data_IF_066123994177
#
_entry.id   IF_066123994177
#
_cell.length_a   1.000
_cell.length_b   1.000
_cell.length_c   1.000
_cell.angle_alpha   90.00
_cell.angle_beta   90.00
_cell.angle_gamma   90.00
#
_symmetry.space_group_name_H-M   'P 1'
#
loop_
_entity.id
_entity.type
_entity.pdbx_description
1 polymer ?
#
# COMPACT_ATOMS: atom_id res chain seq x y z
N UNK A 1 -6.24 -14.65 -55.53
CA UNK A 1 -7.75 -14.96 -56.13
C UNK A 1 -8.90 -13.58 -55.86
N UNK A 2 -9.13 -13.68 -56.50
CA UNK A 2 -10.68 -12.63 -56.69
C UNK A 2 -11.87 -12.18 -57.17
N UNK A 3 -12.81 -12.40 -56.13
CA UNK A 3 -14.04 -12.14 -56.71
C UNK A 3 -14.80 -11.73 -55.19
N UNK A 4 -15.49 -10.86 -54.29
CA UNK A 4 -16.77 -10.42 -55.00
C UNK A 4 -18.01 -11.45 -55.00
N UNK A 5 -18.69 -11.24 -53.59
CA UNK A 5 -20.07 -10.50 -53.92
C UNK A 5 -20.84 -9.77 -52.24
N UNK A 6 -20.91 -8.45 -51.92
CA UNK A 6 -22.57 -7.88 -52.83
C UNK A 6 -23.97 -7.64 -52.08
N UNK A 7 -23.94 -7.02 -51.32
CA UNK A 7 -25.33 -6.43 -51.43
C UNK A 7 -25.85 -7.75 -50.55
N UNK A 8 -27.36 -7.00 -50.54
CA UNK A 8 -28.46 -5.72 -49.74
C UNK A 8 -29.49 -6.47 -48.79
N UNK A 9 -30.46 -5.59 -47.76
CA UNK A 9 -30.37 -3.93 -47.41
C UNK A 9 -31.36 -3.54 -45.75
N UNK A 10 -31.08 -2.67 -45.72
CA UNK A 10 -31.92 -1.46 -44.56
C UNK A 10 -32.88 -2.48 -44.38
N UNK A 11 -32.96 -2.15 -42.72
CA UNK A 11 -34.79 -1.49 -42.73
C UNK A 11 -34.42 -0.36 -40.85
N UNK A 12 -34.65 1.34 -41.73
CA UNK A 12 -35.19 1.77 -40.42
C UNK A 12 -36.61 1.95 -40.07
N UNK A 13 -36.45 2.24 -38.78
CA UNK A 13 -37.47 2.19 -38.33
C UNK A 13 -37.77 3.78 -37.69
N UNK A 14 -38.07 4.59 -37.25
CA UNK A 14 -38.48 5.60 -36.53
C UNK A 14 -39.68 5.83 -35.40
N UNK A 15 -39.14 6.01 -34.22
CA UNK A 15 -40.53 5.76 -33.12
C UNK A 15 -39.29 7.23 -32.47
N UNK A 16 -40.28 8.33 -32.50
CA UNK A 16 -41.60 8.97 -32.44
C UNK A 16 -41.84 9.40 -30.96
N UNK A 17 -41.07 10.90 -31.09
CA UNK A 17 -41.21 12.25 -29.74
C UNK A 17 -42.31 12.15 -29.39
N UNK A 18 -42.99 11.62 -28.25
CA UNK A 18 -44.21 12.32 -27.51
C UNK A 18 -44.00 13.49 -26.85
N UNK A 19 -44.94 14.81 -27.58
CA UNK A 19 -45.06 15.30 -27.06
C UNK A 19 -45.54 15.93 -25.77
N UNK A 20 -45.59 16.43 -24.40
CA UNK A 20 -46.58 16.56 -23.36
C UNK A 20 -47.29 17.64 -23.32
N UNK A 21 -48.33 18.50 -22.80
CA UNK A 21 -48.81 19.68 -22.71
C UNK A 21 -48.70 20.10 -21.73
N UNK A 22 -48.22 21.71 -22.12
CA UNK A 22 -47.71 22.90 -21.17
C UNK A 22 -49.06 23.16 -20.43
N UNK A 23 -49.22 22.82 -19.04
CA UNK A 23 -50.37 23.41 -18.04
C UNK A 23 -49.65 24.51 -17.76
N UNK A 24 -50.39 25.90 -18.14
CA UNK A 24 -50.10 27.34 -17.40
C UNK A 24 -50.70 27.09 -15.55
N UNK A 25 -49.92 27.10 -14.77
CA UNK A 25 -50.19 27.53 -13.34
C UNK A 25 -49.95 28.72 -13.23
N UNK A 26 -51.14 29.95 -12.83
CA UNK A 26 -51.05 31.10 -12.35
C UNK A 26 -50.03 31.25 -10.82
N UNK A 27 -48.71 32.15 -10.94
CA UNK A 27 -48.66 32.44 -9.92
C UNK A 27 -48.98 33.40 -8.88
N UNK A 28 -49.26 32.85 -7.95
CA UNK A 28 -49.78 33.56 -6.35
C UNK A 28 -48.02 33.87 -5.44
N UNK A 29 -47.95 34.89 -5.45
CA UNK A 29 -46.98 34.99 -4.07
C UNK A 29 -47.37 34.65 -2.95
N UNK A 30 -47.04 34.24 -2.09
CA UNK A 30 -46.66 34.18 -0.43
C UNK A 30 -45.85 34.88 -0.37
N UNK A 31 -45.64 35.28 0.95
CA UNK A 31 -45.01 36.72 1.34
C UNK A 31 -43.86 35.67 2.02
N UNK A 32 -41.97 36.58 1.99
CA UNK A 32 -41.47 35.69 2.30
C UNK A 32 -41.74 35.46 3.57
N UNK A 33 -40.45 34.35 4.73
CA UNK A 33 -40.22 34.24 5.99
C UNK A 33 -38.81 35.18 6.17
N UNK A 34 -39.24 35.56 7.67
CA UNK A 34 -38.09 36.47 7.93
C UNK A 34 -36.83 35.29 8.15
N UNK A 35 -35.48 35.93 7.82
CA UNK A 35 -34.21 35.23 7.39
C UNK A 35 -33.69 34.78 8.84
N UNK A 36 -32.97 33.94 9.31
CA UNK A 36 -32.69 32.97 10.35
C UNK A 36 -30.90 33.92 10.41
N UNK A 37 -30.83 34.40 11.79
CA UNK A 37 -29.66 34.86 11.71
C UNK A 37 -27.98 34.25 11.24
N UNK A 38 -27.60 34.60 10.41
CA UNK A 38 -26.23 33.87 9.86
C UNK A 38 -25.45 33.46 10.70
N UNK A 39 -24.56 32.24 10.88
CA UNK A 39 -23.88 31.45 11.26
C UNK A 39 -22.84 32.35 10.89
N UNK A 40 -21.71 32.82 12.18
CA UNK A 40 -20.48 33.38 11.81
C UNK A 40 -19.40 32.34 11.14
N UNK A 41 -18.87 32.48 9.73
CA UNK A 41 -17.80 32.10 9.30
C UNK A 41 -16.42 30.83 9.93
N UNK A 42 -15.93 31.09 11.27
CA UNK A 42 -15.59 30.92 11.42
C UNK A 42 -15.74 29.23 11.79
N UNK A 43 -17.06 28.37 12.06
CA UNK A 43 -17.73 27.06 12.38
C UNK A 43 -17.02 26.40 11.65
N UNK A 44 -17.42 26.66 9.75
CA UNK A 44 -17.06 25.95 8.85
C UNK A 44 -16.14 25.71 8.77
N UNK A 45 -15.24 26.25 8.78
CA UNK A 45 -13.44 25.85 8.49
C UNK A 45 -13.43 24.45 9.84
N UNK A 46 -13.39 24.79 10.70
CA UNK A 46 -13.39 23.90 12.13
C UNK A 46 -13.76 22.48 11.57
N UNK A 47 -15.30 23.00 11.39
CA UNK A 47 -15.71 21.88 10.95
C UNK A 47 -15.51 20.90 9.64
N UNK A 48 -15.46 21.65 9.38
CA UNK A 48 -14.63 21.01 7.44
C UNK A 48 -13.19 19.97 8.07
N UNK A 49 -12.44 20.85 9.02
CA UNK A 49 -10.73 20.14 8.96
C UNK A 49 -11.51 18.89 10.24
N UNK A 50 -12.13 18.83 11.28
CA UNK A 50 -12.63 18.22 11.63
C UNK A 50 -13.47 16.75 10.78
N UNK A 51 -14.71 16.99 10.14
CA UNK A 51 -14.91 16.29 9.26
C UNK A 51 -13.73 15.59 7.99
N UNK A 52 -12.67 16.38 7.63
CA UNK A 52 -11.61 15.84 6.77
C UNK A 52 -11.06 14.73 7.88
N UNK A 53 -10.30 15.20 8.93
CA UNK A 53 -9.68 14.24 10.03
C UNK A 53 -10.31 13.12 10.51
N UNK A 54 -11.92 13.20 10.53
CA UNK A 54 -12.77 11.84 11.05
C UNK A 54 -12.71 10.62 9.50
N UNK A 55 -12.52 11.56 8.44
CA UNK A 55 -12.91 10.53 6.99
C UNK A 55 -11.79 10.31 6.80
N UNK A 56 -10.88 10.93 6.62
CA UNK A 56 -9.32 10.59 6.43
C UNK A 56 -8.34 9.77 7.20
N UNK A 57 -8.45 9.77 8.70
CA UNK A 57 -8.09 9.57 9.46
C UNK A 57 -8.22 8.59 10.29
N UNK A 58 -9.40 7.54 9.78
CA UNK A 58 -9.75 6.15 10.03
C UNK A 58 -9.45 5.77 11.51
N UNK A 59 -8.41 5.92 12.41
CA UNK A 59 -8.06 5.40 13.89
C UNK A 59 -6.96 4.46 13.35
N UNK A 60 -6.33 4.91 12.36
CA UNK A 60 -4.91 4.68 11.89
C UNK A 60 -3.94 5.39 12.26
N UNK A 61 -3.72 4.60 13.58
CA UNK A 61 -1.78 5.43 14.12
C UNK A 61 -1.09 5.04 12.80
N UNK A 62 -0.28 6.14 12.63
CA UNK A 62 1.36 6.27 11.46
C UNK A 62 1.54 5.20 11.92
N UNK A 63 1.92 3.87 10.74
CA UNK A 63 2.99 2.83 11.33
C UNK A 63 4.02 2.65 12.16
N UNK A 64 4.15 2.31 13.40
CA UNK A 64 4.86 2.80 14.75
C UNK A 64 6.46 2.54 14.70
N UNK A 65 6.44 1.90 13.00
CA UNK A 65 7.62 1.26 13.07
C UNK A 65 7.46 0.79 11.79
N UNK A 66 8.23 1.68 10.72
CA UNK A 66 8.26 1.08 9.11
C UNK A 66 8.51 0.09 8.87
N UNK A 67 8.59 -1.54 8.24
CA UNK A 67 9.08 -2.59 7.67
C UNK A 67 9.78 -2.16 6.54
N UNK A 68 11.28 -1.73 6.76
CA UNK A 68 12.03 -1.48 5.92
C UNK A 68 12.74 -3.32 4.32
N UNK A 69 11.80 -4.20 4.67
CA UNK A 69 12.01 -5.10 3.51
C UNK A 69 10.90 -6.38 4.24
N UNK A 70 10.05 -6.93 3.43
CA UNK A 70 9.59 -8.19 3.58
C UNK A 70 10.45 -9.16 2.63
N UNK A 71 11.17 -10.46 3.70
CA UNK A 71 11.68 -11.34 2.97
C UNK A 71 10.70 -12.34 2.90
N UNK A 72 11.03 -13.13 1.36
CA UNK A 72 10.15 -13.97 0.96
C UNK A 72 10.76 -14.91 0.67
N UNK A 73 10.10 -16.44 1.55
CA UNK A 73 10.97 -17.58 1.59
C UNK A 73 9.62 -18.82 0.75
N UNK A 74 9.99 -19.38 -0.07
CA UNK A 74 9.32 -20.63 -0.20
C UNK A 74 8.96 -21.61 1.23
N UNK A 75 7.84 -22.05 1.83
CA UNK A 75 6.84 -22.28 2.97
C UNK A 75 7.13 -23.62 2.50
N UNK A 76 7.81 -24.03 1.24
CA UNK A 76 7.65 -25.20 1.61
C UNK A 76 9.55 -25.71 1.59
N UNK A 77 10.56 -25.11 2.09
CA UNK A 77 11.55 -25.43 2.01
C UNK A 77 12.32 -25.42 3.61
N UNK A 78 12.11 -26.27 4.59
CA UNK A 78 12.44 -26.45 6.07
C UNK A 78 13.76 -25.92 6.32
N UNK A 79 14.54 -26.26 5.28
CA UNK A 79 15.92 -25.33 5.80
C UNK A 79 15.75 -23.65 5.36
N UNK A 80 15.57 -23.85 4.45
CA UNK A 80 14.95 -21.95 4.35
C UNK A 80 14.11 -21.09 5.72
N UNK A 81 13.31 -21.99 6.43
CA UNK A 81 12.50 -21.60 7.51
C UNK A 81 13.37 -21.64 8.47
N UNK A 82 13.80 -22.82 9.08
CA UNK A 82 14.84 -22.41 10.10
C UNK A 82 15.87 -21.42 10.11
N UNK A 83 16.13 -21.49 8.83
CA UNK A 83 17.66 -19.97 8.70
C UNK A 83 16.40 -18.75 8.59
N UNK A 84 15.57 -18.38 8.65
CA UNK A 84 15.08 -17.28 8.55
C UNK A 84 14.65 -16.94 9.82
N UNK A 85 14.74 -17.66 11.01
CA UNK A 85 14.62 -17.34 12.27
C UNK A 85 15.94 -16.65 12.88
N UNK A 86 16.92 -16.81 11.93
CA UNK A 86 18.44 -16.10 12.67
C UNK A 86 19.04 -14.90 11.82
N UNK A 87 17.61 -14.49 10.55
CA UNK A 87 18.04 -13.48 10.08
C UNK A 87 17.96 -12.25 11.09
N UNK A 88 18.17 -10.90 10.60
CA UNK A 88 17.56 -9.53 10.77
C UNK A 88 16.41 -8.90 10.24
N UNK A 89 15.60 -9.88 9.94
CA UNK A 89 14.53 -8.85 8.98
C UNK A 89 13.51 -8.55 9.93
N UNK A 90 12.92 -7.46 9.27
CA UNK A 90 11.99 -6.91 9.35
C UNK A 90 10.57 -7.07 9.75
N UNK A 91 10.36 -8.47 8.77
CA UNK A 91 9.07 -9.05 8.13
C UNK A 91 9.69 -10.29 7.21
N UNK A 92 9.51 -11.27 7.67
CA UNK A 92 10.05 -12.69 6.97
C UNK A 92 8.41 -13.34 6.37
N UNK A 93 8.00 -13.53 5.04
CA UNK A 93 6.91 -14.15 4.85
C UNK A 93 7.36 -15.13 4.24
N UNK A 94 6.45 -16.04 4.51
CA UNK A 94 6.44 -18.04 4.47
C UNK A 94 5.26 -17.60 3.24
N UNK A 95 6.21 -18.33 2.47
CA UNK A 95 4.85 -18.40 0.85
C UNK A 95 4.41 -19.47 0.44
N UNK A 96 3.32 -19.43 0.30
CA UNK A 96 2.32 -20.89 -0.01
C UNK A 96 1.73 -20.60 -1.12
N UNK A 97 2.66 -19.84 -2.48
CA UNK A 97 2.19 -19.34 -3.64
C UNK A 97 3.44 -20.25 -4.65
N UNK A 98 3.97 -18.82 -5.82
CA UNK A 98 4.22 -19.17 -6.46
C UNK A 98 5.80 -19.77 -6.34
N UNK A 99 6.04 -19.18 -5.33
CA UNK A 99 7.70 -20.13 -4.35
C UNK A 99 7.13 -21.63 -4.16
N UNK A 100 6.07 -21.85 -4.21
CA UNK A 100 5.93 -23.65 -4.17
C UNK A 100 4.85 -24.24 -5.43
N UNK A 101 5.44 -25.07 -5.15
CA UNK A 101 5.09 -25.99 -6.77
C UNK A 101 3.59 -26.31 -6.34
N UNK A 102 2.71 -26.76 -7.17
CA UNK A 102 1.29 -26.98 -6.82
C UNK A 102 1.17 -28.29 -5.88
N UNK A 103 1.94 -29.46 -6.64
CA UNK A 103 1.99 -30.63 -5.49
C UNK A 103 2.94 -30.86 -4.41
N UNK A 104 2.92 -30.26 -4.25
CA UNK A 104 3.97 -29.51 -2.57
C UNK A 104 2.94 -28.51 -1.63
N UNK A 105 1.63 -27.96 -2.41
CA UNK A 105 0.99 -26.95 -1.35
C UNK A 105 0.75 -27.61 0.07
N UNK A 106 0.31 -29.00 0.06
CA UNK A 106 -0.07 -29.44 1.32
C UNK A 106 0.48 -29.65 2.09
N UNK A 107 2.23 -29.74 1.59
CA UNK A 107 2.84 -30.25 2.85
C UNK A 107 3.36 -28.71 2.74
N UNK A 108 3.57 -27.81 2.90
CA UNK A 108 3.87 -26.20 3.10
C UNK A 108 2.83 -25.52 3.62
N UNK A 109 1.66 -25.83 3.41
CA UNK A 109 0.92 -25.90 4.65
C UNK A 109 1.29 -26.26 5.90
N UNK A 110 1.37 -27.40 6.36
CA UNK A 110 1.75 -27.96 7.62
C UNK A 110 2.93 -27.19 7.92
N UNK A 111 4.15 -26.86 6.88
CA UNK A 111 5.52 -26.98 7.45
C UNK A 111 5.27 -24.92 7.90
N UNK A 112 4.55 -24.51 6.88
CA UNK A 112 4.49 -22.45 7.56
C UNK A 112 3.65 -22.89 8.78
N UNK A 113 2.49 -23.59 9.08
CA UNK A 113 1.30 -23.51 10.04
C UNK A 113 2.94 -24.10 11.41
N UNK A 114 3.41 -24.80 11.10
CA UNK A 114 4.26 -25.24 12.27
C UNK A 114 5.69 -24.15 12.58
N UNK A 115 6.48 -24.00 11.27
CA UNK A 115 6.76 -22.33 11.46
C UNK A 115 6.61 -21.10 12.61
N UNK A 116 5.16 -20.66 11.69
CA UNK A 116 4.41 -19.43 12.62
C UNK A 116 4.31 -20.09 13.94
N UNK A 117 4.19 -21.26 14.67
CA UNK A 117 4.05 -21.56 15.50
C UNK A 117 5.20 -21.57 16.58
N UNK A 118 6.61 -22.22 16.13
CA UNK A 118 7.84 -22.59 16.10
C UNK A 118 8.93 -21.87 16.48
N UNK A 119 8.90 -20.69 15.71
CA UNK A 119 9.89 -19.66 15.33
C UNK A 119 9.36 -18.39 16.76
N UNK A 120 10.70 -17.98 17.28
CA UNK A 120 10.65 -17.39 17.70
C UNK A 120 11.63 -16.29 17.24
N UNK A 121 11.26 -15.41 16.54
CA UNK A 121 11.72 -14.25 16.17
C UNK A 121 11.14 -12.87 16.37
N UNK A 122 12.43 -11.87 16.60
CA UNK A 122 11.93 -10.59 16.54
C UNK A 122 11.44 -10.09 15.40
N UNK A 123 11.74 -10.68 14.20
CA UNK A 123 10.82 -10.45 12.91
C UNK A 123 8.98 -10.99 12.86
N UNK A 124 8.42 -9.67 12.41
CA UNK A 124 7.39 -10.15 11.70
C UNK A 124 6.77 -10.66 10.84
N UNK A 125 6.31 -11.99 11.49
CA UNK A 125 5.92 -12.99 10.72
C UNK A 125 4.71 -13.00 10.06
N UNK A 126 4.61 -13.38 8.80
CA UNK A 126 3.23 -13.49 7.55
C UNK A 126 3.41 -14.12 7.17
N UNK A 127 2.10 -14.76 6.45
CA UNK A 127 2.20 -15.65 5.08
C UNK A 127 2.04 -15.17 3.70
N UNK A 128 2.27 -15.50 2.88
CA UNK A 128 1.91 -15.22 1.57
C UNK A 128 0.91 -16.59 1.09
N UNK A 129 -0.45 -15.93 0.94
CA UNK A 129 -1.71 -17.02 0.90
C UNK A 129 -2.24 -16.31 -0.11
N UNK A 130 -2.55 -17.53 -1.04
CA UNK A 130 -3.87 -17.09 -2.12
C UNK A 130 -5.45 -16.88 -2.04
N UNK A 131 -6.11 -16.84 -2.59
CA UNK A 131 -7.55 -16.63 -2.09
C UNK A 131 -7.63 -18.10 -1.75
N UNK A 132 -7.36 -18.89 -2.15
CA UNK A 132 -7.22 -20.28 -1.86
C UNK A 132 -7.68 -20.42 -0.46
N UNK A 133 -8.98 -21.28 -0.16
CA UNK A 133 -9.40 -21.41 1.23
C UNK A 133 -8.63 -22.40 1.82
N UNK A 134 -8.35 -23.30 1.63
CA UNK A 134 -7.22 -23.72 1.98
C UNK A 134 -5.53 -23.67 2.75
N UNK A 135 -5.56 -22.16 1.77
CA UNK A 135 -4.21 -21.82 2.58
C UNK A 135 -4.37 -20.97 3.67
N UNK A 136 -5.31 -20.08 3.85
CA UNK A 136 -6.00 -19.49 4.63
C UNK A 136 -6.64 -20.21 6.21
N UNK A 137 -7.06 -21.00 5.47
CA UNK A 137 -7.63 -22.22 6.76
C UNK A 137 -6.40 -22.85 7.69
N UNK A 138 -5.14 -23.16 6.89
CA UNK A 138 -4.39 -23.40 7.40
C UNK A 138 -3.26 -22.59 8.30
N UNK A 139 -3.09 -21.52 7.70
CA UNK A 139 -1.80 -20.49 8.77
C UNK A 139 -3.00 -19.52 9.56
N UNK A 140 -3.93 -19.29 9.42
CA UNK A 140 -4.99 -18.92 10.61
C UNK A 140 -5.20 -19.52 12.08
N UNK A 141 -4.97 -20.71 12.08
CA UNK A 141 -4.39 -21.38 12.64
C UNK A 141 -3.50 -21.32 13.98
N UNK A 142 -2.68 -20.75 12.93
CA UNK A 142 -1.54 -19.74 14.24
C UNK A 142 -1.99 -18.47 14.90
N UNK A 143 -1.98 -18.42 16.46
CA UNK A 143 -2.36 -17.22 17.20
C UNK A 143 -0.74 -16.42 17.08
N UNK A 144 0.05 -16.99 16.94
CA UNK A 144 1.38 -16.33 16.12
C UNK A 144 1.65 -15.18 14.72
N UNK A 145 0.26 -15.74 13.85
CA UNK A 145 0.36 -15.14 12.62
C UNK A 145 0.12 -13.12 12.52
N UNK A 146 1.07 -12.91 12.28
CA UNK A 146 0.99 -11.49 12.30
C UNK A 146 0.38 -10.58 11.37
N UNK A 147 0.79 -11.37 9.48
CA UNK A 147 0.16 -10.65 8.53
C UNK A 147 0.01 -11.37 7.65
N UNK A 148 -0.68 -11.26 6.64
CA UNK A 148 -0.97 -11.79 5.36
C UNK A 148 -0.93 -11.24 4.02
N UNK A 149 -0.03 -11.73 3.37
CA UNK A 149 0.58 -11.15 1.85
C UNK A 149 -0.33 -11.59 1.24
N UNK A 150 -1.22 -10.88 0.68
CA UNK A 150 -2.28 -11.03 -0.44
C UNK A 150 -1.89 -10.95 -2.10
N UNK A 151 -2.03 -12.06 -2.85
CA UNK A 151 -1.02 -12.22 -3.70
C UNK A 151 -1.98 -12.13 -5.02
N UNK A 152 -1.87 -11.05 -6.26
CA UNK A 152 -2.88 -11.11 -7.41
C UNK A 152 -4.08 -10.59 -7.17
N UNK A 153 -4.22 -9.45 -5.89
CA UNK A 153 -4.78 -8.54 -5.92
C UNK A 153 -5.18 -7.43 -6.87
N UNK A 154 -6.76 -8.07 -7.47
CA UNK A 154 -7.58 -6.97 -8.88
C UNK A 154 -8.36 -6.02 -7.97
N UNK A 155 -9.04 -6.26 -6.91
CA UNK A 155 -10.36 -5.96 -6.42
C UNK A 155 -10.68 -5.73 -5.14
N UNK A 156 -11.43 -4.56 -4.50
CA UNK A 156 -11.48 -4.18 -3.21
C UNK A 156 -12.03 -5.62 -2.47
N UNK A 157 -12.51 -6.29 -3.21
CA UNK A 157 -13.47 -7.55 -2.40
C UNK A 157 -12.05 -9.04 -2.23
N UNK A 158 -11.37 -8.72 -2.97
CA UNK A 158 -10.45 -9.76 -2.46
C UNK A 158 -9.70 -9.53 -1.17
N UNK A 159 -9.47 -8.47 -0.68
CA UNK A 159 -8.60 -7.79 0.69
C UNK A 159 -10.21 -8.27 1.68
N UNK A 160 -11.62 -7.50 0.93
CA UNK A 160 -12.35 -7.82 2.10
C UNK A 160 -12.58 -9.31 2.49
N UNK A 161 -12.51 -10.17 1.38
CA UNK A 161 -12.84 -11.70 1.27
C UNK A 161 -12.11 -12.33 2.33
N UNK A 162 -10.10 -11.95 2.63
CA UNK A 162 -9.62 -12.27 3.51
C UNK A 162 -9.83 -11.97 5.22
N UNK A 163 -9.90 -10.30 4.93
CA UNK A 163 -10.32 -10.16 6.24
C UNK A 163 -11.77 -10.62 6.78
N UNK A 164 -12.81 -10.52 6.07
CA UNK A 164 -13.73 -11.47 6.68
C UNK A 164 -13.59 -12.68 7.10
N UNK A 165 -12.96 -13.71 6.31
CA UNK A 165 -12.51 -15.05 6.55
C UNK A 165 -11.31 -14.95 7.62
N UNK A 166 -10.80 -13.95 7.79
CA UNK A 166 -10.15 -13.88 9.41
C UNK A 166 -11.02 -13.50 10.43
N UNK A 167 -12.18 -12.78 10.21
CA UNK A 167 -12.90 -12.45 11.53
C UNK A 167 -13.91 -13.73 11.76
N UNK A 168 -14.10 -14.51 10.94
CA UNK A 168 -14.43 -15.63 10.95
C UNK A 168 -14.00 -16.95 11.34
N UNK A 169 -12.53 -17.44 11.28
CA UNK A 169 -11.74 -18.65 11.34
C UNK A 169 -10.72 -18.30 12.42
N UNK A 170 -10.36 -16.83 12.55
CA UNK A 170 -9.00 -16.37 13.41
C UNK A 170 -9.43 -16.85 14.85
N UNK A 171 -8.16 -17.35 15.63
CA UNK A 171 -8.47 -17.08 16.84
C UNK A 171 -8.97 -15.85 17.73
N UNK A 172 -9.74 -16.14 18.76
CA UNK A 172 -10.07 -14.35 19.31
C UNK A 172 -9.08 -13.63 20.14
N UNK A 173 -8.18 -14.35 20.47
CA UNK A 173 -7.02 -13.34 20.81
C UNK A 173 -5.62 -12.99 19.46
N UNK A 174 -6.24 -13.34 18.59
CA UNK A 174 -4.83 -13.02 17.41
C UNK A 174 -5.74 -12.14 16.38
N UNK A 175 -6.71 -12.37 16.21
CA UNK A 175 -7.70 -12.03 14.95
C UNK A 175 -8.07 -10.48 14.81
N UNK A 176 -7.68 -9.65 15.98
CA UNK A 176 -7.37 -8.19 16.22
C UNK A 176 -5.87 -7.68 15.17
N UNK A 177 -4.91 -8.50 15.68
CA UNK A 177 -3.78 -8.24 15.24
C UNK A 177 -3.21 -8.12 13.99
N UNK A 178 -3.93 -9.69 13.27
CA UNK A 178 -3.32 -9.71 11.90
C UNK A 178 -3.84 -8.84 10.92
N UNK A 179 -2.45 -8.56 10.37
CA UNK A 179 -2.28 -7.18 9.09
C UNK A 179 -2.51 -7.77 7.69
N UNK A 180 -3.10 -7.44 6.89
CA UNK A 180 -2.98 -7.35 5.51
C UNK A 180 -2.41 -6.62 4.31
N UNK A 181 -1.05 -6.66 3.63
CA UNK A 181 -0.94 -6.45 2.93
C UNK A 181 -1.27 -7.05 0.97
N UNK A 182 -1.70 -5.78 0.20
CA UNK A 182 -1.89 -6.07 -0.82
C UNK A 182 -0.83 -6.34 -2.35
N UNK A 183 -0.70 -7.79 -2.53
CA UNK A 183 0.14 -7.53 -4.18
C UNK A 183 -0.54 -6.76 -5.10
N UNK A 184 0.12 -5.98 -5.71
CA UNK A 184 -0.83 -4.86 -7.10
C UNK A 184 0.42 -5.45 -8.42
N UNK A 185 -0.13 -6.52 -8.92
CA UNK A 185 0.94 -6.94 -9.92
C UNK A 185 -0.13 -7.57 -11.19
N UNK A 186 -1.15 -6.98 -11.55
CA UNK A 186 -2.15 -7.00 -12.88
C UNK A 186 -1.87 -5.75 -13.36
N UNK A 187 -2.46 -5.30 -14.25
CA UNK A 187 -3.30 -4.11 -14.91
C UNK A 187 -4.63 -3.95 -14.27
N UNK A 188 -5.62 -4.54 -14.07
CA UNK A 188 -6.73 -4.68 -13.21
C UNK A 188 -6.26 -4.26 -12.24
N UNK A 189 -5.25 -4.92 -11.06
CA UNK A 189 -4.80 -4.36 -9.57
C UNK A 189 -4.82 -2.47 -9.51
N UNK A 190 -3.89 -2.54 -10.91
CA UNK A 190 -3.08 -1.47 -10.93
C UNK A 190 -4.39 -0.17 -11.28
N UNK A 191 -5.06 -0.09 -12.03
CA UNK A 191 -6.16 0.89 -12.28
C UNK A 191 -7.43 0.60 -10.76
N UNK A 192 -7.45 -0.60 -10.41
CA UNK A 192 -8.22 -0.56 -9.07
C UNK A 192 -7.36 -0.18 -7.69
N UNK A 193 -6.42 0.42 -7.80
CA UNK A 193 -5.23 0.83 -6.41
C UNK A 193 -6.12 1.30 -5.87
N UNK A 194 -6.92 2.76 -5.85
CA UNK A 194 -7.69 3.53 -4.86
C UNK A 194 -9.15 2.61 -4.61
N UNK A 195 -9.25 1.97 -4.51
CA UNK A 195 -10.45 0.96 -4.11
C UNK A 195 -10.15 -0.14 -3.17
N UNK A 196 -8.84 -0.30 -3.79
CA UNK A 196 -7.99 -1.61 -2.97
C UNK A 196 -7.48 -1.18 -1.70
N UNK A 197 -6.87 0.14 -1.37
CA UNK A 197 -6.26 1.07 -0.68
C UNK A 197 -7.56 1.20 -0.04
N UNK A 198 -8.46 1.75 0.03
CA UNK A 198 -9.77 2.32 0.55
C UNK A 198 -10.53 0.93 1.46
N UNK A 199 -10.16 -0.13 1.06
CA UNK A 199 -10.96 -1.58 1.38
C UNK A 199 -10.77 -1.90 2.74
N UNK A 200 -10.13 -2.06 3.76
CA UNK A 200 -10.61 -2.16 4.70
C UNK A 200 -9.45 -1.52 5.82
N UNK A 201 -9.97 -1.46 7.22
CA UNK A 201 -8.74 -1.17 8.24
C UNK A 201 -7.78 -2.24 8.61
N UNK A 202 -7.94 -2.97 7.91
CA UNK A 202 -7.15 -4.13 8.32
C UNK A 202 -6.10 -4.14 7.21
N UNK A 203 -5.92 -3.51 6.16
CA UNK A 203 -5.20 -3.76 5.21
C UNK A 203 -3.99 -2.43 5.82
N UNK A 204 -2.55 -3.05 5.40
CA UNK A 204 -1.24 -1.89 6.36
C UNK A 204 -0.10 -1.80 5.13
N UNK A 205 -0.14 -2.58 4.37
CA UNK A 205 0.67 -2.28 2.97
C UNK A 205 0.01 -2.66 1.28
N UNK A 206 0.90 -1.73 0.93
CA UNK A 206 0.57 -2.13 -0.76
C UNK A 206 1.86 -2.70 -1.66
N UNK A 207 2.07 -3.67 -1.38
CA UNK A 207 3.22 -4.49 -2.14
C UNK A 207 3.13 -4.34 -3.91
N UNK A 208 4.48 -3.59 -5.01
CA UNK A 208 4.09 -3.22 -6.00
C UNK A 208 5.25 -4.96 -6.47
N UNK A 209 5.00 -5.28 -7.21
CA UNK A 209 5.75 -6.69 -7.72
C UNK A 209 5.62 -6.92 -9.07
N UNK A 210 6.72 -6.47 -9.59
CA UNK A 210 6.99 -6.10 -11.24
C UNK A 210 7.19 -7.17 -11.82
N UNK A 211 7.28 -8.33 -11.70
CA UNK A 211 7.77 -9.33 -12.58
C UNK A 211 6.22 -10.41 -13.26
N UNK A 212 5.37 -9.97 -12.01
CA UNK A 212 3.97 -11.00 -12.84
C UNK A 212 2.98 -9.70 -13.39
N UNK A 213 3.38 -8.33 -12.69
CA UNK A 213 2.75 -7.17 -13.81
C UNK A 213 3.14 -7.15 -15.04
N UNK A 214 4.62 -7.45 -15.40
CA UNK A 214 5.30 -7.44 -16.74
C UNK A 214 4.94 -8.72 -17.43
N UNK A 215 4.29 -9.83 -17.03
CA UNK A 215 4.26 -10.82 -17.53
C UNK A 215 2.66 -10.60 -17.77
N UNK A 216 1.60 -9.76 -16.97
CA UNK A 216 0.11 -9.77 -17.32
C UNK A 216 0.35 -8.70 -18.73
N UNK A 217 0.97 -7.37 -18.23
CA UNK A 217 0.85 -6.20 -19.27
C UNK A 217 1.69 -6.32 -20.81
N UNK A 218 2.63 -7.54 -20.53
CA UNK A 218 3.36 -8.22 -21.34
C UNK A 218 4.52 -7.04 -21.65
N UNK A 219 5.18 -6.68 -20.46
CA UNK A 219 6.10 -5.91 -20.51
C UNK A 219 7.70 -6.47 -20.58
N UNK A 220 8.52 -5.78 -21.36
CA UNK A 220 9.84 -6.18 -21.51
C UNK A 220 11.01 -5.60 -20.05
N UNK A 221 11.00 -6.24 -19.08
CA UNK A 221 12.09 -5.68 -18.13
C UNK A 221 13.34 -4.90 -18.58
N UNK A 222 13.67 -3.81 -18.05
CA UNK A 222 14.73 -3.34 -18.44
C UNK A 222 15.21 -3.03 -16.93
N UNK A 223 16.45 -2.78 -17.07
CA UNK A 223 18.04 -2.50 -15.99
C UNK A 223 17.62 -0.58 -15.61
N UNK A 224 16.70 0.19 -16.62
CA UNK A 224 16.26 1.53 -16.46
C UNK A 224 14.92 1.22 -15.40
N UNK A 225 14.32 0.31 -15.26
CA UNK A 225 12.84 0.30 -14.68
C UNK A 225 11.93 1.28 -14.91
N UNK A 226 11.87 2.11 -15.60
CA UNK A 226 10.72 3.35 -16.22
C UNK A 226 9.79 2.93 -16.91
N UNK A 227 9.97 1.56 -17.64
CA UNK A 227 8.85 0.98 -17.98
C UNK A 227 7.79 0.94 -16.76
N UNK A 228 8.37 0.89 -15.72
CA UNK A 228 7.40 0.67 -14.42
C UNK A 228 6.91 2.06 -13.72
N UNK A 229 7.69 2.96 -14.31
CA UNK A 229 7.11 4.36 -13.36
C UNK A 229 6.20 4.91 -12.89
N UNK A 230 4.99 4.64 -13.96
CA UNK A 230 3.59 5.14 -13.63
C UNK A 230 3.35 3.89 -12.76
N UNK A 231 3.25 2.62 -12.86
CA UNK A 231 2.93 1.85 -11.97
C UNK A 231 3.41 1.23 -10.33
N UNK A 232 4.32 2.16 -10.13
CA UNK A 232 5.53 2.28 -9.03
C UNK A 232 4.86 3.67 -8.28
N UNK A 233 5.31 4.80 -9.32
CA UNK A 233 4.38 6.16 -8.81
C UNK A 233 2.75 6.07 -8.65
N UNK A 234 2.29 5.16 -9.18
CA UNK A 234 0.59 5.31 -8.83
C UNK A 234 0.60 4.22 -7.42
N UNK A 235 1.41 3.02 -6.92
CA UNK A 235 1.62 2.48 -5.87
C UNK A 235 1.47 3.24 -4.44
N UNK A 236 2.64 3.97 -4.70
CA UNK A 236 3.28 5.14 -3.45
C UNK A 236 2.09 5.95 -3.38
N UNK A 237 1.44 6.70 -4.51
CA UNK A 237 0.32 7.53 -3.90
C UNK A 237 -0.69 7.17 -3.50
N UNK A 238 -1.22 6.02 -4.18
CA UNK A 238 -2.32 5.41 -3.27
C UNK A 238 -2.07 4.86 -2.01
N UNK A 239 -1.14 3.84 -1.88
CA UNK A 239 -0.68 3.67 -0.22
C UNK A 239 -0.64 4.99 0.66
N UNK A 240 0.09 5.92 0.56
CA UNK A 240 0.63 7.25 0.92
C UNK A 240 -1.22 7.74 1.47
N UNK A 241 -1.74 7.93 0.26
CA UNK A 241 -2.80 8.75 0.54
C UNK A 241 -4.00 7.93 1.25
N UNK A 242 -3.66 6.87 1.63
CA UNK A 242 -4.57 5.80 2.54
C UNK A 242 -4.07 5.45 4.05
N UNK A 243 -2.80 6.16 4.11
CA UNK A 243 -1.94 5.91 5.25
C UNK A 243 -1.14 4.37 5.19
N UNK A 244 -0.58 3.96 4.13
CA UNK A 244 -0.18 2.16 4.11
C UNK A 244 1.15 2.30 4.09
N UNK A 245 1.55 1.50 4.02
CA UNK A 245 3.00 1.62 3.44
C UNK A 245 3.09 1.06 2.12
N UNK A 246 4.01 1.41 1.58
CA UNK A 246 4.36 1.05 0.10
C UNK A 246 6.15 0.06 -0.04
N UNK A 247 5.78 -1.05 -0.32
CA UNK A 247 6.98 -2.03 -0.31
C UNK A 247 6.64 -2.09 -1.98
N UNK A 248 8.22 -1.54 -2.39
CA UNK A 248 9.04 -1.75 -3.84
C UNK A 248 9.04 -3.75 -4.25
N UNK A 249 9.49 -3.45 -5.45
CA UNK A 249 9.63 -4.57 -6.45
C UNK A 249 10.74 -5.42 -5.87
N UNK A 250 10.63 -6.60 -6.15
CA UNK A 250 11.93 -7.30 -6.03
C UNK A 250 13.05 -7.01 -6.69
N UNK A 251 14.17 -7.68 -6.47
CA UNK A 251 15.36 -7.39 -7.55
C UNK A 251 15.94 -8.62 -7.83
N UNK A 252 15.75 -9.16 -8.68
CA UNK A 252 15.96 -10.86 -9.51
C UNK A 252 17.88 -10.89 -9.32
N UNK A 253 18.33 -10.62 -9.56
CA UNK A 253 20.10 -9.75 -9.77
C UNK A 253 20.48 -10.29 -8.58
N UNK A 254 19.68 -11.54 -7.42
CA UNK A 254 20.31 -11.30 -6.33
C UNK A 254 22.00 -11.07 -6.12
N UNK A 255 22.79 -11.21 -6.82
CA UNK A 255 24.18 -11.07 -7.00
C UNK A 255 24.61 -9.96 -7.05
N UNK A 256 24.00 -9.07 -7.77
CA UNK A 256 24.67 -7.61 -8.40
C UNK A 256 23.85 -6.92 -6.92
N UNK A 257 24.62 -6.48 -5.71
CA UNK A 257 24.72 -5.93 -4.83
C UNK A 257 24.94 -4.80 -5.44
N UNK A 258 25.15 -3.94 -6.18
CA UNK A 258 24.88 -2.73 -6.95
C UNK A 258 23.74 -1.77 -7.54
N UNK A 259 23.01 -3.16 -8.22
CA UNK A 259 21.94 -3.49 -9.05
C UNK A 259 20.99 -3.02 -8.13
N UNK A 260 21.28 -3.77 -6.49
CA UNK A 260 20.17 -3.53 -5.46
C UNK A 260 20.11 -2.17 -5.15
N UNK A 261 21.34 -2.00 -4.65
CA UNK A 261 21.67 -0.38 -4.37
C UNK A 261 20.86 0.81 -4.73
N UNK A 262 21.33 0.62 -6.37
CA UNK A 262 20.77 1.22 -7.13
C UNK A 262 18.97 1.94 -7.30
N UNK A 263 18.53 0.14 -6.94
CA UNK A 263 16.70 0.22 -7.16
C UNK A 263 16.53 0.86 -5.92
N UNK A 264 16.73 0.32 -4.58
CA UNK A 264 17.02 1.17 -3.39
C UNK A 264 16.86 2.64 -2.88
N UNK A 265 17.68 2.99 -3.79
CA UNK A 265 17.86 4.28 -3.61
C UNK A 265 17.24 4.92 -4.67
N UNK A 266 16.41 4.54 -5.96
CA UNK A 266 15.24 4.87 -6.34
C UNK A 266 13.93 4.82 -6.32
N UNK A 267 14.19 3.99 -4.91
CA UNK A 267 12.43 3.40 -4.72
C UNK A 267 12.80 3.96 -3.30
N UNK A 268 13.57 4.49 -2.79
CA UNK A 268 13.40 5.65 -1.22
C UNK A 268 12.94 6.83 -1.90
N UNK A 269 13.33 7.29 -3.21
CA UNK A 269 13.53 8.45 -3.52
C UNK A 269 11.56 8.77 -4.13
N UNK A 270 11.25 7.69 -4.36
CA UNK A 270 9.90 7.77 -5.11
C UNK A 270 9.22 7.86 -3.87
N UNK A 271 9.19 7.08 -2.37
CA UNK A 271 8.37 7.65 -1.32
C UNK A 271 8.37 6.35 -0.82
N UNK A 272 9.13 5.09 -1.26
CA UNK A 272 8.59 3.51 -0.92
C UNK A 272 9.42 3.78 -0.01
N UNK A 273 8.98 2.76 1.51
CA UNK A 273 9.03 2.46 2.76
C UNK A 273 9.78 1.20 3.28
N UNK A 274 9.78 0.37 1.75
CA UNK A 274 10.93 -0.58 1.83
C UNK A 274 10.61 -1.38 0.92
N UNK A 275 11.39 -2.68 0.25
CA UNK A 275 11.66 -3.36 -0.45
C UNK A 275 10.99 -4.66 -0.59
N UNK A 276 10.91 -5.90 -1.30
CA UNK A 276 10.39 -7.19 -1.30
C UNK A 276 12.37 -7.67 -1.35
N UNK A 277 12.10 -8.71 -0.75
CA UNK A 277 13.85 -9.42 -0.44
C UNK A 277 13.48 -10.77 -0.75
N UNK A 278 14.12 -11.33 -1.49
CA UNK A 278 14.40 -12.63 -2.14
C UNK A 278 15.47 -13.60 -2.07
N UNK A 279 16.65 -13.20 -1.23
CA UNK A 279 18.13 -13.84 -0.88
C UNK A 279 18.46 -13.04 0.28
N UNK A 280 19.15 -14.04 1.36
CA UNK A 280 19.21 -13.14 2.50
C UNK A 280 20.60 -12.05 2.23
N UNK A 281 21.21 -11.70 1.60
CA UNK A 281 22.38 -11.32 1.56
C UNK A 281 21.89 -9.50 0.68
N UNK A 282 20.63 -9.61 0.38
CA UNK A 282 19.84 -8.32 0.01
C UNK A 282 19.40 -7.41 1.32
N UNK A 283 19.29 -8.35 2.45
CA UNK A 283 18.38 -8.08 3.69
C UNK A 283 19.38 -6.81 4.43
N UNK A 284 20.97 -6.57 4.55
CA UNK A 284 21.27 -5.38 4.56
C UNK A 284 21.13 -4.88 4.06
N UNK A 285 21.60 -4.79 2.69
CA UNK A 285 21.25 -3.71 2.04
C UNK A 285 19.90 -3.03 1.58
N UNK A 286 18.99 -3.69 1.76
CA UNK A 286 17.62 -3.24 1.72
C UNK A 286 17.50 -2.58 3.23
N UNK A 287 17.40 -3.01 4.23
CA UNK A 287 17.72 -2.26 5.84
C UNK A 287 18.27 -0.91 6.01
N UNK A 288 19.21 -0.68 5.12
CA UNK A 288 20.20 0.49 5.06
C UNK A 288 20.01 1.57 4.18
N UNK A 289 19.53 1.16 3.43
CA UNK A 289 18.95 2.16 1.80
C UNK A 289 17.50 2.67 2.34
N UNK A 290 16.11 1.49 3.26
CA UNK A 290 15.52 2.08 3.05
C UNK A 290 15.11 3.34 4.63
N UNK A 291 16.43 3.58 5.27
CA UNK A 291 16.87 4.27 6.41
C UNK A 291 17.01 5.62 5.94
N UNK A 292 16.37 6.77 6.20
CA UNK A 292 16.98 8.15 6.00
C UNK A 292 18.41 8.41 5.91
N UNK A 293 19.18 8.34 5.11
CA UNK A 293 21.18 9.25 5.65
C UNK A 293 21.03 9.96 6.34
N UNK A 294 22.44 9.88 7.29
CA UNK A 294 22.59 10.77 8.18
C UNK A 294 22.52 12.12 8.34
N UNK A 295 22.31 12.28 7.03
CA UNK A 295 22.71 14.09 5.38
C UNK A 295 21.30 14.29 6.26
N UNK A 296 20.56 13.79 5.58
CA UNK A 296 18.66 13.82 5.71
C UNK A 296 18.44 13.94 6.72
N UNK A 297 19.29 13.58 8.18
CA UNK A 297 18.40 12.95 9.53
C UNK A 297 19.00 14.47 9.52
N UNK A 298 20.08 15.12 9.76
CA UNK A 298 21.06 16.20 9.98
C UNK A 298 20.04 17.55 9.55
N UNK A 299 19.42 17.36 8.26
CA UNK A 299 18.96 18.51 7.50
C UNK A 299 17.63 18.71 8.08
N UNK A 300 17.08 17.97 8.84
CA UNK A 300 15.64 17.68 9.23
C UNK A 300 15.61 17.79 10.67
N UNK A 301 16.77 17.66 11.75
CA UNK A 301 16.69 18.71 12.96
C UNK A 301 16.76 19.49 12.79
N UNK A 302 17.81 20.06 12.52
CA UNK A 302 17.75 21.78 11.61
C UNK A 302 16.78 22.74 11.20
N UNK A 303 15.77 21.91 10.70
CA UNK A 303 14.85 22.25 10.42
C UNK A 303 13.71 22.26 11.67
N UNK A 304 13.84 21.24 11.96
CA UNK A 304 13.19 21.44 13.02
C UNK A 304 13.88 22.54 14.41
N UNK A 305 14.31 22.41 14.61
CA UNK A 305 15.26 23.40 15.93
C UNK A 305 14.71 24.98 15.32
N UNK A 306 15.32 25.17 13.74
CA UNK A 306 14.99 26.88 13.20
C UNK A 306 13.57 26.77 13.08
N UNK A 307 12.36 26.13 13.04
CA UNK A 307 11.12 26.33 13.04
C UNK A 307 10.42 26.57 14.20
N UNK A 308 10.96 25.82 15.12
CA UNK A 308 10.88 26.47 16.70
C UNK A 308 11.48 27.92 16.82
N UNK A 309 11.89 28.00 16.64
CA UNK A 309 13.09 29.16 16.98
C UNK A 309 12.21 30.48 16.56
N UNK A 310 11.66 30.32 15.60
CA UNK A 310 11.06 31.62 14.72
C UNK A 310 9.26 31.24 14.98
N UNK A 311 8.60 29.74 15.34
CA UNK A 311 7.54 29.89 15.55
C UNK A 311 6.72 30.55 16.79
N UNK A 312 7.46 30.70 17.79
CA UNK A 312 7.07 31.35 19.10
C UNK A 312 7.42 33.06 19.07
N UNK A 313 7.60 33.36 17.81
CA UNK A 313 7.77 34.90 17.04
C UNK A 313 6.88 35.05 15.78
N UNK A 314 5.80 34.11 16.00
CA UNK A 314 4.15 34.03 15.20
C UNK A 314 5.17 34.17 13.66
N UNK A 315 6.53 33.86 13.05
CA UNK A 315 7.03 33.53 11.75
C UNK A 315 6.54 32.81 11.51
N UNK A 316 5.77 32.45 9.68
CA UNK A 316 5.53 31.33 9.31
C UNK A 316 6.62 30.59 8.52
N UNK A 317 7.54 31.14 7.87
CA UNK A 317 8.79 30.57 6.95
C UNK A 317 9.96 31.46 7.18
N UNK A 318 11.23 30.43 7.04
CA UNK A 318 11.69 31.29 7.40
C UNK A 318 13.57 30.85 6.81
N UNK A 319 14.84 31.50 7.07
CA UNK A 319 16.29 31.14 5.51
C UNK A 319 16.69 30.07 6.50
N UNK A 320 17.40 29.11 5.96
CA UNK A 320 18.28 27.66 6.31
C UNK A 320 19.24 27.43 4.89
N UNK A 321 20.48 28.02 5.27
CA UNK A 321 21.43 27.78 4.04
C UNK A 321 21.13 28.12 2.87
N UNK A 322 20.13 29.16 2.88
CA UNK A 322 19.81 29.73 1.33
C UNK A 322 18.64 29.19 0.57
N UNK A 323 17.63 28.38 2.03
CA UNK A 323 16.69 27.53 0.99
C UNK A 323 15.51 28.03 2.27
N UNK A 324 14.61 28.87 1.95
CA UNK A 324 12.98 29.06 2.44
C UNK A 324 12.45 28.11 2.83
N UNK A 325 12.28 27.94 4.15
CA UNK A 325 11.58 26.70 4.92
C UNK A 325 10.60 26.98 5.71
N UNK A 326 9.30 26.25 5.20
CA UNK A 326 7.76 26.46 5.08
C UNK A 326 7.58 25.53 6.11
N UNK A 327 6.20 25.34 5.95
CA UNK A 327 5.47 24.40 6.95
C UNK A 327 5.13 23.49 6.05
N UNK A 328 5.17 23.09 4.90
CA UNK A 328 6.03 21.47 3.80
C UNK A 328 7.46 21.34 4.05
N UNK A 329 7.67 22.05 4.18
CA UNK A 329 9.30 22.01 4.29
C UNK A 329 9.66 20.93 5.69
N UNK A 330 9.51 21.23 6.82
CA UNK A 330 8.75 20.63 8.10
C UNK A 330 8.21 19.66 8.07
N UNK A 331 7.23 19.39 7.96
CA UNK A 331 6.24 18.57 7.46
C UNK A 331 7.37 17.08 6.83
N UNK A 332 8.14 17.90 6.01
CA UNK A 332 9.15 16.56 5.22
C UNK A 332 10.07 16.18 6.55
N UNK A 333 11.07 17.33 7.05
CA UNK A 333 11.47 16.87 8.19
C UNK A 333 10.63 15.98 9.27
N UNK A 334 9.75 16.08 9.89
CA UNK A 334 8.99 15.20 10.85
C UNK A 334 8.74 13.80 10.59
N UNK A 335 8.58 13.59 8.73
CA UNK A 335 8.90 12.46 8.14
C UNK A 335 9.81 12.04 8.21
N UNK A 336 10.72 12.19 8.01
CA UNK A 336 12.50 11.94 7.76
C UNK A 336 12.76 11.53 9.58
N UNK A 337 12.39 12.19 10.70
CA UNK A 337 13.03 11.89 12.07
C UNK A 337 12.29 10.43 12.14
N UNK A 338 10.74 10.71 11.99
CA UNK A 338 10.12 9.24 12.24
C UNK A 338 10.17 8.14 11.56
N UNK A 339 10.59 8.06 10.31
CA UNK A 339 11.16 7.20 9.64
C UNK A 339 12.66 6.47 10.11
N UNK A 340 13.51 7.93 10.69
CA UNK A 340 14.71 6.95 11.38
C UNK A 340 14.05 6.65 12.83
N UNK A 341 13.07 6.14 13.47
CA UNK A 341 12.79 6.19 14.68
C UNK A 341 13.02 7.18 15.85
N UNK A 342 13.36 8.48 15.35
CA UNK A 342 13.58 9.58 15.83
C UNK A 342 12.32 10.48 16.12
N UNK A 343 11.67 10.18 17.76
CA UNK A 343 10.49 10.60 18.28
C UNK A 343 11.02 12.50 18.91
N UNK A 344 9.97 13.23 18.44
CA UNK A 344 10.81 14.42 19.31
C UNK A 344 9.22 14.21 20.62
#
# INVERSE_FOLDING_TARGET
>A
MLSQCVRQSSRCTRLAAATLPIRHFGASVAPAAPAAPSATPASGFAVREERLRRTLFNGKSFIETPKNHAFVLPGSDERKIAKASTLTADSIVLDLEDGVARNRKAEARKLVLNALNSVASASTMSAQASLAVEDLTAVLQSPKLQGIVIPKVEYASDVLFVSEFINSVAPASSRGEIRLLAAIESAVGLLNLREIAASCPRLDALIFASEDLCADMGITRTAGARELLFARSSTVVHAVAHRLQAIDMVCMEFKDNQRLSQECEEGFEMGFTGKQAIHPNQIPIVNDKFRPPASAIKKATRILEGYKAVTDKGVGAFDLDGQVIDLPVVKWAEKVLARAGIRN
#
